data_IF_391934734711
#
_entry.id   IF_391934734711
#
_cell.length_a   1.000
_cell.length_b   1.000
_cell.length_c   1.000
_cell.angle_alpha   90.00
_cell.angle_beta   90.00
_cell.angle_gamma   90.00
#
_symmetry.space_group_name_H-M   'P 1'
#
loop_
_entity.id
_entity.type
_entity.pdbx_description
1 polymer ?
#
# COMPACT_ATOMS: atom_id res chain seq x y z
N UNK A 1 -53.04 -41.46 -5.54
CA UNK A 1 -52.29 -40.24 -5.99
C UNK A 1 -51.20 -39.82 -5.44
N UNK A 2 -49.98 -40.65 -5.25
CA UNK A 2 -49.08 -39.55 -4.94
C UNK A 2 -48.33 -38.21 -5.23
N UNK A 3 -48.85 -37.11 -4.92
CA UNK A 3 -48.03 -35.73 -5.00
C UNK A 3 -46.64 -35.78 -4.36
N UNK A 4 -45.20 -35.72 -5.38
CA UNK A 4 -44.34 -35.31 -5.08
C UNK A 4 -44.13 -34.02 -4.73
N UNK A 5 -43.36 -33.66 -3.40
CA UNK A 5 -43.27 -32.69 -2.99
C UNK A 5 -41.56 -32.57 -3.57
N UNK A 6 -41.42 -31.39 -4.89
CA UNK A 6 -40.39 -31.02 -5.02
C UNK A 6 -39.28 -29.85 -4.01
N UNK A 7 -38.35 -30.12 -3.61
CA UNK A 7 -37.53 -29.63 -2.77
C UNK A 7 -36.69 -27.95 -3.24
N UNK A 8 -37.26 -27.14 -2.69
CA UNK A 8 -36.81 -25.70 -3.33
C UNK A 8 -35.73 -25.75 -3.15
N UNK A 9 -34.15 -25.73 -4.11
CA UNK A 9 -32.89 -25.62 -3.70
C UNK A 9 -32.23 -23.87 -3.36
N UNK A 10 -32.70 -24.01 -2.39
CA UNK A 10 -33.01 -22.31 -2.18
C UNK A 10 -32.78 -21.88 -0.83
N UNK A 11 -31.39 -23.20 -0.15
CA UNK A 11 -31.22 -23.13 1.41
C UNK A 11 -29.49 -24.19 1.35
N UNK A 12 -28.78 -23.57 0.95
CA UNK A 12 -27.71 -23.95 0.71
C UNK A 12 -26.56 -22.81 1.60
N UNK A 13 -26.11 -23.13 2.89
CA UNK A 13 -25.71 -22.10 4.06
C UNK A 13 -24.38 -21.62 3.35
N UNK A 14 -24.09 -20.50 3.41
CA UNK A 14 -22.94 -19.74 3.00
C UNK A 14 -21.05 -19.96 3.78
N UNK A 15 -20.97 -21.62 3.75
CA UNK A 15 -20.12 -21.91 4.57
C UNK A 15 -18.96 -22.31 3.84
N UNK A 16 -18.89 -21.79 2.64
CA UNK A 16 -17.38 -22.40 1.92
C UNK A 16 -16.68 -20.89 1.34
N UNK A 17 -16.65 -19.71 2.16
CA UNK A 17 -16.03 -18.81 1.51
C UNK A 17 -14.86 -18.54 2.93
N UNK A 18 -14.51 -19.62 3.70
CA UNK A 18 -13.40 -19.30 4.86
C UNK A 18 -12.40 -20.58 4.79
N UNK A 19 -12.05 -20.81 3.65
CA UNK A 19 -11.24 -21.76 3.14
C UNK A 19 -10.12 -21.81 2.33
N UNK A 20 -9.76 -20.48 1.71
CA UNK A 20 -8.62 -21.02 0.81
C UNK A 20 -7.85 -19.06 0.58
N UNK A 21 -6.61 -19.26 0.80
CA UNK A 21 -5.80 -17.64 0.66
C UNK A 21 -6.16 -17.09 -0.57
N UNK A 22 -6.46 -15.74 -0.75
CA UNK A 22 -7.62 -15.33 -1.89
C UNK A 22 -6.23 -14.74 -2.94
N UNK A 23 -5.19 -15.36 -2.00
CA UNK A 23 -3.41 -14.63 -3.00
C UNK A 23 -3.17 -16.05 -4.06
N UNK A 24 -4.03 -17.10 -3.83
CA UNK A 24 -4.10 -18.63 -4.75
C UNK A 24 -5.34 -18.36 -5.59
N UNK A 25 -6.75 -17.82 -6.05
CA UNK A 25 -7.41 -17.32 -6.38
C UNK A 25 -7.23 -16.63 -7.62
N UNK A 26 -6.70 -15.83 -7.66
CA UNK A 26 -5.39 -15.07 -8.98
C UNK A 26 -4.60 -15.96 -9.91
N UNK A 27 -4.33 -16.38 -9.24
CA UNK A 27 -3.18 -17.59 -9.61
C UNK A 27 -3.84 -18.52 -10.21
N UNK A 28 -4.89 -19.10 -9.84
CA UNK A 28 -5.61 -20.28 -10.06
C UNK A 28 -6.78 -20.42 -11.67
N UNK A 29 -7.04 -18.79 -11.87
CA UNK A 29 -8.02 -18.54 -13.08
C UNK A 29 -6.99 -18.24 -14.36
N UNK A 30 -5.58 -17.67 -14.57
CA UNK A 30 -4.65 -17.97 -14.95
C UNK A 30 -4.05 -19.24 -15.45
N UNK A 31 -4.61 -20.04 -16.55
CA UNK A 31 -4.33 -21.25 -17.19
C UNK A 31 -3.07 -21.67 -17.08
N UNK A 32 -2.10 -22.12 -15.65
CA UNK A 32 -0.42 -22.94 -15.82
C UNK A 32 -0.36 -23.67 -17.23
N UNK A 33 -0.33 -23.33 -18.36
CA UNK A 33 0.13 -23.46 -19.55
C UNK A 33 1.29 -23.08 -20.55
N UNK A 34 1.60 -21.54 -20.18
CA UNK A 34 2.87 -20.64 -21.03
C UNK A 34 3.80 -20.06 -19.91
N UNK A 35 4.78 -21.00 -19.34
CA UNK A 35 5.86 -20.72 -18.57
C UNK A 35 6.74 -20.42 -19.21
N UNK A 36 6.80 -20.23 -20.60
CA UNK A 36 7.54 -20.10 -21.61
C UNK A 36 7.47 -19.00 -22.05
N UNK A 37 8.40 -17.94 -21.80
CA UNK A 37 9.13 -16.73 -21.75
C UNK A 37 7.79 -15.50 -21.68
N UNK A 38 7.76 -15.10 -20.43
CA UNK A 38 7.27 -13.79 -20.03
C UNK A 38 8.76 -12.73 -19.86
N UNK A 39 8.62 -11.39 -20.45
CA UNK A 39 9.25 -10.80 -20.93
C UNK A 39 9.77 -9.95 -19.53
N UNK A 40 11.22 -10.05 -19.58
CA UNK A 40 11.85 -9.41 -18.08
C UNK A 40 11.09 -8.46 -17.49
N UNK A 41 10.79 -7.65 -18.11
CA UNK A 41 9.91 -6.43 -17.69
C UNK A 41 8.30 -7.05 -17.10
N UNK A 42 7.62 -7.72 -17.83
CA UNK A 42 6.30 -8.27 -16.98
C UNK A 42 6.66 -8.81 -15.72
N UNK A 43 7.42 -9.22 -15.69
CA UNK A 43 8.09 -9.97 -14.33
C UNK A 43 8.58 -8.90 -13.45
N UNK A 44 8.99 -8.20 -13.58
CA UNK A 44 9.52 -6.81 -12.65
C UNK A 44 8.04 -6.35 -12.40
N UNK A 45 6.91 -6.39 -13.21
CA UNK A 45 5.75 -5.57 -12.64
C UNK A 45 4.89 -6.59 -11.29
N UNK A 46 4.80 -8.07 -12.28
CA UNK A 46 3.73 -8.54 -11.42
C UNK A 46 4.75 -9.35 -10.16
N UNK A 47 6.16 -8.92 -9.96
CA UNK A 47 6.78 -9.92 -8.63
C UNK A 47 7.12 -8.49 -8.15
N UNK A 48 6.63 -6.97 -7.82
CA UNK A 48 7.09 -5.74 -7.93
C UNK A 48 7.35 -5.63 -6.25
N UNK A 49 6.52 -5.96 -5.53
CA UNK A 49 6.22 -6.61 -3.96
C UNK A 49 7.21 -6.83 -3.42
N UNK A 50 7.35 -8.58 -4.11
CA UNK A 50 8.38 -9.75 -3.98
C UNK A 50 9.88 -9.02 -3.80
N UNK A 51 9.43 -8.25 -4.99
CA UNK A 51 11.38 -7.69 -5.31
C UNK A 51 11.32 -6.47 -4.29
N UNK A 52 10.51 -5.71 -3.30
CA UNK A 52 10.56 -4.40 -2.80
C UNK A 52 10.82 -5.10 -1.22
N UNK A 53 10.07 -6.59 -1.22
CA UNK A 53 10.59 -6.82 0.36
C UNK A 53 11.89 -7.85 0.49
N UNK A 54 12.38 -8.21 -0.86
CA UNK A 54 13.58 -8.86 -1.01
C UNK A 54 14.90 -7.94 -0.75
N UNK A 55 14.48 -6.61 -1.39
CA UNK A 55 15.46 -5.53 -0.99
C UNK A 55 15.40 -4.90 0.29
N UNK A 56 14.69 -4.73 0.66
CA UNK A 56 14.44 -4.12 2.14
C UNK A 56 15.31 -5.56 2.90
N UNK A 57 14.94 -6.85 2.84
CA UNK A 57 15.24 -7.90 3.71
C UNK A 57 16.72 -7.57 3.16
N UNK A 58 17.30 -7.69 2.35
CA UNK A 58 18.84 -7.37 1.68
C UNK A 58 19.62 -6.37 2.84
N UNK A 59 19.11 -5.28 2.38
CA UNK A 59 19.38 -4.03 3.00
C UNK A 59 19.59 -3.85 4.35
N UNK A 60 18.33 -4.28 5.17
CA UNK A 60 18.50 -4.61 6.53
C UNK A 60 19.92 -5.55 7.10
N UNK A 61 19.80 -6.85 6.51
CA UNK A 61 21.23 -7.88 6.96
C UNK A 61 22.18 -7.65 6.49
N UNK A 62 22.51 -6.85 5.51
CA UNK A 62 23.86 -6.18 5.32
C UNK A 62 24.13 -4.55 5.87
N UNK A 63 23.38 -3.97 6.28
CA UNK A 63 23.64 -2.89 7.79
C UNK A 63 23.94 -4.17 8.46
N UNK A 64 22.97 -4.93 9.36
CA UNK A 64 23.23 -5.96 10.73
C UNK A 64 24.76 -5.76 10.76
N UNK A 65 25.09 -6.77 8.94
CA UNK A 65 26.67 -7.38 9.45
C UNK A 65 27.54 -6.77 8.83
N UNK A 66 27.54 -5.35 8.30
CA UNK A 66 28.36 -4.58 7.67
C UNK A 66 28.42 -3.23 8.07
N UNK A 67 27.10 -2.68 8.94
CA UNK A 67 27.22 -1.81 9.18
C UNK A 67 26.42 -0.96 10.38
N UNK A 68 26.90 -1.99 11.17
CA UNK A 68 25.80 -1.81 12.78
C UNK A 68 25.97 -0.29 13.39
N UNK A 69 26.50 0.23 13.29
CA UNK A 69 26.64 2.08 13.13
C UNK A 69 26.19 2.59 12.29
N UNK A 70 25.15 3.53 12.57
CA UNK A 70 24.48 4.36 11.15
C UNK A 70 24.05 5.57 11.80
N UNK A 71 23.94 6.70 11.35
CA UNK A 71 23.29 7.86 11.82
C UNK A 71 21.93 7.62 11.73
N UNK A 72 21.65 8.53 12.94
CA UNK A 72 20.13 8.32 13.47
C UNK A 72 19.33 8.14 12.42
N UNK A 73 19.32 9.03 11.28
CA UNK A 73 17.93 9.06 10.13
C UNK A 73 18.04 7.65 8.93
N UNK A 74 19.59 7.38 9.10
CA UNK A 74 19.67 6.17 8.27
C UNK A 74 19.10 5.08 9.22
N UNK A 75 19.05 4.83 10.59
CA UNK A 75 18.75 3.79 11.00
C UNK A 75 17.10 3.65 11.11
N UNK A 76 16.46 5.01 11.28
CA UNK A 76 14.75 5.52 11.07
C UNK A 76 14.36 4.79 9.97
N UNK A 77 15.04 5.35 8.81
CA UNK A 77 14.88 5.12 7.55
C UNK A 77 14.72 3.36 7.55
N UNK A 78 15.82 2.71 8.31
CA UNK A 78 15.64 1.10 8.32
C UNK A 78 14.56 0.76 8.62
N UNK A 79 14.20 1.19 10.00
CA UNK A 79 12.80 1.17 10.57
C UNK A 79 11.46 0.87 9.44
N UNK A 80 11.62 2.13 9.31
CA UNK A 80 10.19 2.80 7.97
C UNK A 80 10.44 1.74 7.46
N UNK A 81 11.25 1.06 6.46
CA UNK A 81 11.63 0.25 5.24
C UNK A 81 11.09 -1.23 5.76
N UNK A 82 11.01 -1.77 6.74
CA UNK A 82 10.48 -2.67 7.52
C UNK A 82 9.11 -2.81 7.69
N UNK A 83 8.77 -1.61 8.28
CA UNK A 83 7.22 -1.04 8.60
C UNK A 83 6.71 -0.85 6.85
N UNK A 84 7.11 -0.46 6.04
CA UNK A 84 6.35 -0.70 4.70
C UNK A 84 6.31 -1.99 3.63
N UNK A 85 7.48 -2.60 4.21
CA UNK A 85 7.23 -4.12 4.16
C UNK A 85 6.24 -4.58 4.60
N UNK A 86 6.08 -4.67 5.79
CA UNK A 86 4.94 -4.87 6.24
C UNK A 86 3.09 -4.84 6.37
N UNK A 87 3.36 -3.49 6.00
CA UNK A 87 2.02 -2.56 5.45
C UNK A 87 1.78 -2.83 3.72
N UNK A 88 2.75 -2.98 3.41
CA UNK A 88 2.27 -3.46 1.47
C UNK A 88 1.65 -5.05 1.39
N UNK A 89 2.50 -6.08 2.33
CA UNK A 89 2.17 -7.34 2.65
C UNK A 89 0.91 -7.20 3.37
N UNK A 90 0.33 -6.60 4.34
CA UNK A 90 -0.99 -6.59 4.65
C UNK A 90 -2.10 -6.30 3.79
N UNK A 91 -1.49 -5.28 2.79
CA UNK A 91 -2.83 -4.65 2.03
C UNK A 91 -2.75 -5.40 0.64
N UNK A 92 -1.66 -5.94 0.85
CA UNK A 92 -1.85 -6.92 -1.19
C UNK A 92 -1.91 -8.58 -0.78
N UNK A 93 -1.87 -9.38 0.26
CA UNK A 93 -1.14 -10.80 0.63
C UNK A 93 -2.06 -10.92 1.51
N UNK A 94 -1.84 -10.74 3.04
CA UNK A 94 -2.66 -11.32 4.25
C UNK A 94 -2.67 -10.14 5.01
N UNK A 95 -4.09 -9.65 5.23
CA UNK A 95 -5.37 -10.37 4.70
C UNK A 95 -5.24 -9.85 3.13
N UNK A 96 -5.08 -8.99 2.95
CA UNK A 96 -5.21 -8.73 1.63
C UNK A 96 -6.66 -7.84 0.92
N UNK A 97 -6.68 -7.15 -0.17
CA UNK A 97 -8.20 -6.67 -0.27
C UNK A 97 -7.83 -5.18 -0.43
N UNK A 98 -6.77 -4.49 0.20
CA UNK A 98 -6.34 -3.10 0.08
C UNK A 98 -6.99 -2.60 -1.39
N UNK A 99 -6.65 -2.91 -2.58
CA UNK A 99 -6.59 -2.30 -3.98
C UNK A 99 -7.94 -2.35 -4.69
N UNK A 100 -8.72 -3.84 -4.51
CA UNK A 100 -9.90 -3.90 -4.71
C UNK A 100 -10.62 -2.87 -3.68
N UNK A 101 -10.69 -2.34 -2.57
CA UNK A 101 -11.34 -1.69 -1.77
C UNK A 101 -11.26 -0.26 -3.00
N UNK A 102 -10.21 0.47 -2.32
CA UNK A 102 -10.11 1.40 -3.56
C UNK A 102 -10.22 1.81 -4.73
N UNK A 103 -10.20 0.27 -5.34
CA UNK A 103 -10.62 0.46 -6.77
C UNK A 103 -12.40 0.59 -6.91
N UNK A 104 -12.97 -0.03 -6.20
CA UNK A 104 -14.32 -0.18 -5.83
C UNK A 104 -15.17 1.17 -5.73
N UNK A 105 -14.30 1.90 -4.24
CA UNK A 105 -14.93 3.28 -4.04
C UNK A 105 -14.17 4.43 -5.12
N UNK A 106 -13.31 4.02 -5.93
CA UNK A 106 -12.85 4.82 -6.85
C UNK A 106 -13.66 4.62 -8.51
N UNK A 107 -14.92 3.78 -7.99
CA UNK A 107 -15.18 3.42 -9.90
C UNK A 107 -14.25 2.68 -10.33
N UNK A 108 -13.45 2.53 -10.72
CA UNK A 108 -12.42 1.98 -11.02
C UNK A 108 -13.06 0.73 -12.19
N UNK A 109 -13.00 0.00 -13.42
CA UNK A 109 -12.71 -0.56 -14.44
C UNK A 109 -11.85 -1.63 -14.34
N UNK A 110 -12.30 -2.44 -13.65
CA UNK A 110 -10.86 -3.49 -13.12
C UNK A 110 -10.50 -4.26 -14.57
N UNK A 111 -11.10 -3.80 -16.04
CA UNK A 111 -10.91 -4.66 -17.07
C UNK A 111 -9.62 -3.83 -17.89
N UNK A 112 -9.79 -2.93 -17.07
CA UNK A 112 -9.17 -1.92 -17.98
C UNK A 112 -7.24 -1.80 -16.56
N UNK A 113 -7.76 -1.86 -16.06
CA UNK A 113 -6.56 -1.84 -15.33
C UNK A 113 -5.55 -2.66 -15.26
N UNK A 114 -4.41 -2.11 -15.92
CA UNK A 114 -2.98 -2.81 -14.91
C UNK A 114 -2.66 -2.68 -13.64
N UNK A 115 -3.07 -3.85 -13.07
CA UNK A 115 -2.51 -4.44 -11.61
C UNK A 115 -1.34 -4.39 -11.42
N UNK A 116 -0.47 -4.75 -12.21
CA UNK A 116 0.79 -5.28 -12.19
C UNK A 116 1.64 -3.87 -12.26
N UNK A 117 1.62 -3.06 -13.01
CA UNK A 117 1.77 -1.52 -13.43
C UNK A 117 1.53 -0.71 -12.01
N UNK A 118 0.68 -0.49 -11.99
CA UNK A 118 -0.03 0.28 -10.64
C UNK A 118 0.78 0.04 -9.47
N UNK A 119 1.01 -1.08 -9.16
CA UNK A 119 1.98 -1.84 -7.74
C UNK A 119 3.13 -1.35 -7.75
N UNK A 120 3.19 -1.36 -9.21
CA UNK A 120 4.79 -1.18 -9.50
C UNK A 120 5.24 0.20 -9.36
N UNK A 121 3.76 1.28 -9.61
CA UNK A 121 4.12 1.98 -9.49
C UNK A 121 4.09 2.78 -7.55
N UNK A 122 3.42 1.98 -7.01
CA UNK A 122 3.66 2.05 -5.41
C UNK A 122 5.15 1.68 -4.82
N UNK A 123 5.51 0.29 -5.61
CA UNK A 123 7.21 0.04 -5.49
C UNK A 123 8.10 1.12 -5.32
N UNK A 124 7.76 1.36 -6.72
CA UNK A 124 8.99 2.65 -7.34
C UNK A 124 8.94 3.55 -5.95
N UNK A 125 7.84 4.12 -5.98
CA UNK A 125 7.57 5.36 -4.74
C UNK A 125 8.49 4.89 -3.60
N UNK A 126 7.96 3.76 -3.12
CA UNK A 126 8.74 3.23 -1.73
C UNK A 126 10.46 3.46 -1.97
N UNK A 127 10.72 2.83 -3.39
CA UNK A 127 12.20 2.62 -3.41
C UNK A 127 12.91 4.32 -3.58
N UNK A 128 12.49 4.95 -3.74
CA UNK A 128 12.59 6.16 -3.90
C UNK A 128 12.40 7.12 -2.58
N UNK A 129 11.44 7.10 -1.76
CA UNK A 129 11.49 7.22 -0.81
C UNK A 129 12.30 6.96 0.43
N UNK A 130 12.44 6.06 0.48
CA UNK A 130 13.45 5.17 0.96
C UNK A 130 14.70 5.65 1.22
N UNK A 131 15.34 5.56 -0.69
CA UNK A 131 16.35 5.59 -0.95
C UNK A 131 17.03 7.26 -0.30
N UNK A 132 16.01 8.32 -0.60
CA UNK A 132 16.40 9.38 -0.54
C UNK A 132 17.32 10.10 1.02
N UNK A 133 16.49 9.90 1.81
CA UNK A 133 17.30 10.25 2.94
C UNK A 133 18.02 9.15 3.80
N UNK A 134 18.25 7.72 2.92
CA UNK A 134 19.49 6.76 2.84
C UNK A 134 20.86 7.39 2.54
N UNK A 135 20.69 7.69 1.29
CA UNK A 135 22.12 8.42 0.21
C UNK A 135 22.34 9.95 1.10
N UNK A 136 20.77 10.98 1.15
CA UNK A 136 21.44 12.18 2.03
C UNK A 136 20.89 11.98 3.17
N UNK A 137 21.78 11.67 4.09
CA UNK A 137 21.56 11.70 5.42
C UNK A 137 21.66 13.39 6.23
N UNK A 138 21.69 13.68 5.69
CA UNK A 138 22.51 15.38 6.20
C UNK A 138 21.31 16.03 5.35
N UNK A 139 19.91 15.84 5.11
CA UNK A 139 19.23 16.45 4.34
C UNK A 139 17.98 16.36 5.07
N UNK A 140 17.39 16.62 6.12
CA UNK A 140 16.53 15.74 7.13
C UNK A 140 15.10 16.15 6.77
N UNK A 141 15.08 17.25 5.77
CA UNK A 141 13.62 17.27 5.61
C UNK A 141 13.09 16.29 4.34
N UNK A 142 14.17 15.80 3.75
CA UNK A 142 13.54 14.39 2.88
C UNK A 142 13.53 13.39 3.80
N UNK A 143 13.68 13.19 4.91
CA UNK A 143 12.98 12.18 5.96
C UNK A 143 11.48 12.42 6.38
N UNK A 144 11.60 13.97 6.62
CA UNK A 144 9.93 14.17 6.92
C UNK A 144 9.06 13.44 5.77
N UNK A 145 9.36 13.66 4.79
CA UNK A 145 8.27 12.71 4.00
C UNK A 145 7.99 11.28 4.44
N UNK A 146 8.58 10.36 4.74
CA UNK A 146 8.41 9.00 5.60
C UNK A 146 7.74 9.27 6.51
N UNK A 147 7.94 10.27 7.38
CA UNK A 147 6.97 10.56 8.56
C UNK A 147 5.78 10.68 8.67
N UNK A 148 5.79 11.63 7.53
CA UNK A 148 4.26 12.18 6.86
C UNK A 148 3.55 11.01 6.50
N UNK A 149 3.93 10.26 5.50
CA UNK A 149 3.33 9.09 4.87
C UNK A 149 2.76 8.16 6.57
N UNK A 150 3.82 7.94 7.11
CA UNK A 150 3.55 6.89 7.99
C UNK A 150 2.15 7.41 9.08
N UNK A 151 1.86 8.65 8.88
CA UNK A 151 0.75 9.36 10.11
C UNK A 151 -0.35 9.63 8.41
N UNK A 152 -0.02 9.66 7.39
CA UNK A 152 -1.26 9.93 6.37
C UNK A 152 -1.69 8.44 5.96
N UNK A 153 -0.73 7.34 6.32
CA UNK A 153 -1.52 5.84 5.81
C UNK A 153 -2.38 5.32 6.99
N UNK A 154 -2.07 5.27 8.13
CA UNK A 154 -3.03 5.75 9.41
C UNK A 154 -4.29 6.79 9.14
N UNK A 155 -4.31 7.71 8.37
CA UNK A 155 -5.66 8.87 8.37
C UNK A 155 -6.35 7.92 7.11
N UNK A 156 -5.94 7.79 6.00
CA UNK A 156 -6.03 7.07 4.84
C UNK A 156 -7.34 5.68 4.85
N UNK A 157 -6.21 4.75 5.65
CA UNK A 157 -7.27 3.54 5.91
C UNK A 157 -8.33 3.71 7.00
N UNK A 158 -8.12 4.84 7.95
CA UNK A 158 -9.00 4.99 8.58
C UNK A 158 -10.49 5.87 8.31
N UNK A 159 -10.09 6.76 6.88
CA UNK A 159 -11.35 7.18 6.50
C UNK A 159 -11.98 6.42 5.21
N UNK A 160 -10.69 5.39 5.07
CA UNK A 160 -11.78 4.53 3.78
C UNK A 160 -12.50 3.62 4.57
N UNK A 161 -12.71 3.48 5.90
CA UNK A 161 -13.48 2.24 6.34
C UNK A 161 -14.92 3.30 6.45
N UNK A 162 -14.65 4.64 6.78
CA UNK A 162 -15.93 5.09 6.65
C UNK A 162 -16.43 5.57 5.15
N UNK A 163 -15.50 5.97 4.41
CA UNK A 163 -15.85 6.38 3.09
C UNK A 163 -16.34 5.00 2.10
N UNK A 164 -16.14 3.78 2.30
CA UNK A 164 -16.52 2.77 1.72
C UNK A 164 -17.76 2.10 2.45
N UNK A 165 -18.26 2.94 3.39
CA UNK A 165 -19.26 2.05 4.17
C UNK A 165 -19.03 0.76 5.04
N UNK A 166 -17.76 0.37 5.11
CA UNK A 166 -17.18 -1.26 6.11
C UNK A 166 -18.54 -1.64 7.33
N UNK A 167 -18.78 -2.65 6.97
CA UNK A 167 -19.39 -3.22 7.88
C UNK A 167 -18.54 -3.75 9.15
N UNK A 168 -17.37 -3.16 9.16
CA UNK A 168 -16.51 -3.62 9.79
C UNK A 168 -15.33 -2.79 10.28
N UNK A 169 -14.26 -2.22 11.10
CA UNK A 169 -13.50 -1.59 11.67
C UNK A 169 -12.54 -1.84 10.75
N UNK A 170 -12.14 -2.18 10.35
CA UNK A 170 -10.66 -3.10 9.17
C UNK A 170 -11.20 -2.84 7.91
N UNK A 171 -10.03 -2.22 7.48
CA UNK A 171 -9.23 -2.06 5.88
C UNK A 171 -7.97 -2.73 6.08
N UNK A 172 -7.78 -3.83 5.21
CA UNK A 172 -6.28 -4.37 4.72
C UNK A 172 -5.44 -2.94 4.39
N UNK A 173 -4.35 -3.50 5.80
CA UNK A 173 -3.03 -2.19 6.36
C UNK A 173 -3.46 -1.76 6.89
N UNK A 174 -4.67 -1.26 7.92
CA UNK A 174 -4.96 -0.67 8.94
C UNK A 174 -3.94 -1.18 10.06
N UNK A 175 -3.42 -1.89 10.32
CA UNK A 175 -2.80 -2.34 11.65
C UNK A 175 -1.13 -1.92 11.36
N UNK A 176 -0.52 -1.81 10.53
CA UNK A 176 0.68 -1.41 10.01
C UNK A 176 0.52 -0.11 9.95
N UNK A 177 -0.26 0.48 9.28
CA UNK A 177 -0.21 2.02 8.77
C UNK A 177 -0.30 2.51 10.56
N UNK A 178 -1.26 1.98 11.37
CA UNK A 178 -1.34 2.41 12.86
C UNK A 178 -0.11 2.49 13.37
N UNK A 179 0.83 1.41 13.03
CA UNK A 179 2.15 1.02 13.44
C UNK A 179 3.31 2.06 13.23
N UNK A 180 3.19 2.24 12.04
CA UNK A 180 3.83 2.63 11.16
C UNK A 180 3.23 4.68 11.62
N UNK A 181 2.24 5.14 11.92
CA UNK A 181 2.41 6.01 12.61
C UNK A 181 2.64 6.31 13.91
N UNK A 182 2.49 5.18 14.47
CA UNK A 182 3.35 5.15 16.04
C UNK A 182 4.75 5.28 15.67
N UNK A 183 5.69 4.81 15.46
CA UNK A 183 7.04 5.21 14.24
C UNK A 183 7.47 6.61 14.23
N UNK A 184 6.54 7.11 13.08
CA UNK A 184 6.71 8.51 12.82
C UNK A 184 6.03 9.58 14.16
N UNK A 185 5.45 9.33 15.03
CA UNK A 185 5.71 10.16 16.22
C UNK A 185 6.87 9.60 17.11
N UNK A 186 7.23 8.68 17.11
CA UNK A 186 8.58 8.37 17.94
C UNK A 186 9.73 9.21 17.02
N UNK A 187 9.43 9.25 15.96
CA UNK A 187 10.82 10.01 14.75
C UNK A 187 10.75 11.18 15.00
N UNK A 188 9.41 11.95 15.68
CA UNK A 188 9.10 13.39 15.61
C UNK A 188 9.64 13.58 16.96
N UNK A 189 9.44 12.54 18.16
CA UNK A 189 10.03 13.38 19.36
C UNK A 189 12.08 12.89 19.21
N UNK A 190 12.23 11.70 18.36
CA UNK A 190 14.37 11.64 18.67
C UNK A 190 14.48 12.51 17.58
N UNK A 191 14.47 12.99 16.50
CA UNK A 191 14.91 14.01 15.63
C UNK A 191 14.84 15.24 16.56
N UNK A 192 13.86 16.14 17.36
CA UNK A 192 13.79 17.15 17.71
C UNK A 192 14.60 16.84 18.98
N UNK A 193 14.86 15.95 19.97
CA UNK A 193 15.32 15.80 21.20
C UNK A 193 16.47 16.12 20.82
N UNK A 194 17.61 15.48 19.37
CA UNK A 194 18.80 15.40 19.20
C UNK A 194 19.25 17.26 18.27
N UNK A 195 17.93 17.81 18.34
CA UNK A 195 18.45 19.08 17.15
C UNK A 195 18.56 18.96 16.31
N UNK A 196 18.49 17.94 15.54
CA UNK A 196 18.79 17.60 14.19
C UNK A 196 17.45 18.58 12.88
N UNK A 197 16.48 19.02 13.36
CA UNK A 197 15.29 19.24 12.45
C UNK A 197 14.91 20.92 12.90
N UNK A 198 15.05 21.60 11.95
CA UNK A 198 14.90 23.20 12.23
C UNK A 198 13.23 23.38 11.34
N UNK A 199 12.62 24.01 11.99
CA UNK A 199 11.10 24.42 11.76
C UNK A 199 10.78 24.43 9.72
N UNK A 200 12.22 25.21 9.31
CA UNK A 200 11.84 25.05 7.75
C UNK A 200 11.97 23.97 7.20
N UNK A 201 12.79 22.46 7.87
CA UNK A 201 12.64 21.04 7.40
C UNK A 201 11.76 20.79 7.37
N UNK A 202 10.46 20.73 8.06
CA UNK A 202 9.49 20.59 8.51
C UNK A 202 8.00 21.40 7.48
N UNK A 203 8.39 22.24 6.98
CA UNK A 203 7.78 22.75 5.86
C UNK A 203 8.34 22.30 4.68
N UNK A 204 9.52 22.51 4.30
CA UNK A 204 9.71 21.57 3.08
C UNK A 204 9.34 20.38 2.88
N UNK A 205 9.73 19.40 3.67
CA UNK A 205 9.20 17.93 3.81
C UNK A 205 7.82 17.78 4.29
N UNK A 206 6.65 18.60 4.50
CA UNK A 206 5.47 18.24 4.17
C UNK A 206 5.22 18.78 2.83
N UNK A 207 5.81 20.05 2.06
CA UNK A 207 5.54 20.43 0.55
C UNK A 207 5.49 19.47 -0.32
N UNK A 208 6.58 18.45 0.04
CA UNK A 208 7.32 17.41 -0.95
C UNK A 208 6.47 16.12 -0.37
N UNK A 209 6.12 16.20 0.33
CA UNK A 209 5.01 14.71 0.62
C UNK A 209 3.90 14.65 -0.09
N UNK A 210 3.20 16.19 -0.07
CA UNK A 210 2.03 15.92 -0.86
C UNK A 210 2.07 16.49 -2.28
N UNK A 211 2.85 16.57 -2.72
CA UNK A 211 3.62 16.59 -4.55
C UNK A 211 3.74 15.54 -4.73
N UNK A 212 4.39 14.87 -4.07
CA UNK A 212 4.84 13.33 -4.34
C UNK A 212 3.64 12.39 -4.04
N UNK A 213 2.67 12.53 -3.03
CA UNK A 213 1.64 11.88 -2.77
C UNK A 213 0.48 11.86 -4.30
N UNK A 214 0.57 13.16 -4.96
CA UNK A 214 -0.53 13.30 -5.77
C UNK A 214 0.05 13.17 -7.19
N UNK A 215 1.52 12.93 -7.12
CA UNK A 215 2.07 12.31 -8.29
C UNK A 215 1.99 11.15 -8.03
N UNK A 216 2.05 10.27 -7.20
CA UNK A 216 1.69 8.48 -6.88
C UNK A 216 0.35 8.98 -7.47
N UNK A 217 -0.53 9.44 -6.38
CA UNK A 217 -1.98 9.06 -7.02
C UNK A 217 -2.12 9.38 -8.65
N UNK A 218 -1.81 10.45 -9.28
CA UNK A 218 -1.45 10.35 -11.05
C UNK A 218 -1.49 9.28 -11.57
N UNK A 219 -0.36 8.37 -10.99
CA UNK A 219 0.76 7.23 -11.81
C UNK A 219 -0.27 6.20 -12.19
N UNK A 220 -1.19 6.12 -10.22
CA UNK A 220 -1.96 4.93 -10.43
C UNK A 220 -2.87 4.57 -11.20
N UNK A 221 -3.77 6.04 -11.73
CA UNK A 221 -4.81 6.63 -11.86
C UNK A 221 -4.46 6.34 -13.40
N UNK A 222 -2.91 6.64 -13.90
CA UNK A 222 -2.59 6.60 -15.64
C UNK A 222 -3.31 5.28 -15.54
N UNK A 223 -2.48 3.60 -14.50
CA UNK A 223 -2.58 2.74 -14.98
C UNK A 223 -4.18 2.23 -14.29
N UNK A 224 -4.83 2.82 -13.94
CA UNK A 224 -6.05 2.70 -14.44
C UNK A 224 -7.14 3.61 -15.65
N UNK A 225 -6.25 4.02 -16.56
CA UNK A 225 -7.13 4.37 -17.35
C UNK A 225 -8.04 5.27 -17.49
N UNK A 226 -7.85 6.34 -15.92
CA UNK A 226 -9.10 7.16 -15.38
C UNK A 226 -8.31 8.68 -15.16
N UNK A 227 -9.45 9.11 -15.40
CA UNK A 227 -9.13 10.45 -15.43
C UNK A 227 -9.62 11.27 -13.67
N UNK A 228 -8.43 12.59 -13.31
CA UNK A 228 -8.80 12.89 -11.69
C UNK A 228 -10.30 13.11 -11.70
N UNK A 229 -10.43 14.04 -12.56
CA UNK A 229 -12.00 14.57 -12.13
C UNK A 229 -13.18 13.45 -12.11
N UNK A 230 -12.73 12.32 -12.79
CA UNK A 230 -13.37 11.30 -12.63
C UNK A 230 -13.29 10.78 -11.55
N UNK A 231 -12.35 10.12 -11.04
CA UNK A 231 -12.15 9.38 -9.62
C UNK A 231 -12.80 10.56 -8.49
N UNK A 232 -12.53 11.98 -8.46
CA UNK A 232 -12.32 12.56 -7.46
C UNK A 232 -14.03 12.71 -7.38
N UNK A 233 -15.21 12.62 -8.87
CA UNK A 233 -16.11 12.50 -8.67
C UNK A 233 -16.78 11.46 -7.81
N UNK A 234 -16.36 10.24 -8.43
CA UNK A 234 -16.68 8.70 -7.86
C UNK A 234 -16.50 8.76 -6.45
N UNK A 235 -15.22 9.26 -6.02
CA UNK A 235 -15.04 8.85 -4.77
C UNK A 235 -16.23 10.11 -4.11
N UNK A 236 -16.72 10.94 -4.12
CA UNK A 236 -17.19 12.08 -3.52
C UNK A 236 -18.88 11.07 -3.84
N UNK A 237 -19.06 10.55 -5.41
CA UNK A 237 -20.40 9.76 -4.90
C UNK A 237 -20.69 9.09 -4.16
N UNK A 238 -19.71 7.70 -3.81
CA UNK A 238 -19.50 6.95 -3.23
C UNK A 238 -19.69 7.16 -1.67
N UNK A 239 -19.00 8.16 -0.97
CA UNK A 239 -18.96 8.73 -0.06
C UNK A 239 -20.28 9.34 0.55
N UNK A 240 -21.03 9.91 -0.35
CA UNK A 240 -22.31 10.47 -0.15
C UNK A 240 -23.42 9.33 -0.47
N UNK A 241 -23.07 7.82 -0.61
CA UNK A 241 -24.12 7.04 -0.85
C UNK A 241 -24.81 7.14 -2.06
N UNK A 242 -24.47 8.10 -3.42
CA UNK A 242 -25.15 8.48 -4.34
C UNK A 242 -24.84 7.32 -5.80
N UNK A 243 -24.25 6.03 -4.97
CA UNK A 243 -23.17 5.08 -5.97
C UNK A 243 -23.72 3.72 -5.87
#
# INVERSE_FOLDING_TARGET
MRRTLTVDDRDQPCEDIIRQPIGLRYRHERGDANMGKRSFGRFILDYSLELFCALVILLTLARILFFPELPLIQNLVNAFALMAVLHEFEEKRTPGGFFDLTQNIGGVDKSKLDAGLASSFVMFYWVVLLALPLIFPTVPWLFVILICLGIFEAVAHTGIIFAGHLGKFYSPGLVSAWLMCGLSIYCIFDVNAVGIMQWHDWAIGIALFLLSFVSLQRLTLVAAHMSYREFLTNVRNHALGRS
#
